data_IF_903233593408
#
_entry.id   IF_903233593408
#
_cell.length_a   1.000
_cell.length_b   1.000
_cell.length_c   1.000
_cell.angle_alpha   90.00
_cell.angle_beta   90.00
_cell.angle_gamma   90.00
#
_symmetry.space_group_name_H-M   'P 1'
#
loop_
_entity.id
_entity.type
_entity.pdbx_description
1 polymer ?
#
# COMPACT_ATOMS: atom_id res chain seq x y z
N UNK A 1 2.93 -4.46 10.31
CA UNK A 1 1.52 -3.72 10.48
C UNK A 1 1.23 -4.43 11.66
N UNK A 2 0.13 -3.68 12.61
CA UNK A 2 -0.70 -4.39 13.48
C UNK A 2 -1.65 -5.47 12.41
N UNK A 3 -1.63 -6.19 13.62
CA UNK A 3 -2.62 -7.44 13.53
C UNK A 3 -3.86 -7.58 14.07
N UNK A 4 -4.94 -8.20 13.31
CA UNK A 4 -6.74 -7.56 13.46
C UNK A 4 -6.92 -6.54 12.64
N UNK A 5 -6.38 -5.99 12.32
CA UNK A 5 -6.83 -4.82 11.09
C UNK A 5 -7.05 -5.55 9.75
N UNK A 6 -8.50 -4.60 8.84
CA UNK A 6 -8.26 -5.35 7.61
C UNK A 6 -7.73 -4.05 6.97
N UNK A 7 -6.68 -4.46 5.88
CA UNK A 7 -6.26 -3.74 5.01
C UNK A 7 -6.76 -3.84 3.61
N UNK A 8 -6.60 -2.69 3.12
CA UNK A 8 -7.09 -2.74 1.46
C UNK A 8 -5.63 -1.95 0.86
N UNK A 9 -5.36 -2.11 -0.41
CA UNK A 9 -3.99 -1.99 -0.65
C UNK A 9 -4.89 -0.74 -2.44
N UNK A 10 -3.94 0.04 -2.83
CA UNK A 10 -3.94 0.57 -3.60
C UNK A 10 -2.68 1.18 -4.95
N UNK A 11 -2.25 1.13 -5.73
CA UNK A 11 -1.61 1.16 -6.72
C UNK A 11 -1.05 2.96 -6.43
N UNK A 12 0.16 3.08 -6.31
CA UNK A 12 0.56 4.89 -6.35
C UNK A 12 0.32 5.26 -7.75
N UNK A 13 0.54 4.54 -8.91
CA UNK A 13 0.86 4.98 -10.30
C UNK A 13 -0.67 4.07 -10.90
N UNK A 14 -1.15 5.52 -12.07
CA UNK A 14 -2.12 4.77 -12.31
C UNK A 14 -2.30 3.46 -13.29
N UNK A 15 -2.99 2.89 -13.57
CA UNK A 15 -2.98 2.02 -14.40
C UNK A 15 -2.53 2.31 -16.01
N UNK A 16 -2.04 1.32 -16.68
CA UNK A 16 -1.30 1.69 -17.56
C UNK A 16 -1.90 0.26 -18.58
N UNK A 17 -2.41 -0.13 -19.58
CA UNK A 17 -2.43 -1.44 -20.00
C UNK A 17 -0.83 -2.14 -20.73
N UNK A 18 -0.41 -2.87 -20.26
CA UNK A 18 0.89 -3.36 -20.81
C UNK A 18 2.12 -3.15 -20.11
N UNK A 19 2.00 -2.08 -19.24
CA UNK A 19 2.71 -1.16 -18.09
C UNK A 19 2.78 -2.34 -16.68
N UNK A 20 3.63 -2.90 -16.31
CA UNK A 20 4.17 -2.89 -14.87
C UNK A 20 3.66 -1.87 -13.74
N UNK A 21 2.98 -2.30 -12.61
CA UNK A 21 2.09 -1.54 -11.67
C UNK A 21 3.41 -0.68 -10.63
N UNK A 22 4.63 -1.00 -11.18
CA UNK A 22 5.51 -0.88 -10.14
C UNK A 22 5.38 -0.93 -8.41
N UNK A 23 6.42 -1.41 -7.85
CA UNK A 23 6.34 -1.90 -6.18
C UNK A 23 5.80 -1.57 -5.29
N UNK A 24 5.03 0.28 -5.96
CA UNK A 24 4.84 1.28 -4.74
C UNK A 24 3.15 0.99 -4.32
N UNK A 25 2.80 1.11 -3.04
CA UNK A 25 1.26 0.58 -2.42
C UNK A 25 0.99 1.64 -1.27
N UNK A 26 0.06 2.34 -1.46
CA UNK A 26 -0.83 2.78 -0.36
C UNK A 26 -1.69 1.80 0.27
N UNK A 27 -1.50 1.21 1.52
CA UNK A 27 -2.35 0.78 2.26
C UNK A 27 -2.91 1.53 3.25
N UNK A 28 -4.20 1.17 3.32
CA UNK A 28 -5.22 1.51 4.27
C UNK A 28 -6.18 0.48 5.50
N UNK A 29 -6.03 0.73 6.75
CA UNK A 29 -6.55 -0.04 7.45
C UNK A 29 -8.30 0.55 7.47
N UNK A 30 -8.73 -0.43 8.57
CA UNK A 30 -10.19 -0.08 9.11
C UNK A 30 -9.87 1.02 10.09
N UNK A 31 -8.92 0.80 10.78
CA UNK A 31 -8.39 1.14 11.70
C UNK A 31 -8.04 3.20 11.80
N UNK A 32 -8.06 3.43 10.31
CA UNK A 32 -8.42 4.81 10.17
C UNK A 32 -6.40 4.68 9.56
N UNK A 33 -5.46 3.46 9.83
CA UNK A 33 -4.17 3.52 9.42
C UNK A 33 -3.80 4.03 8.42
N UNK A 34 -2.68 4.57 7.59
CA UNK A 34 -2.24 4.40 6.61
C UNK A 34 -0.98 4.54 6.01
N UNK A 35 -0.61 3.36 5.74
CA UNK A 35 0.88 3.04 5.31
C UNK A 35 1.58 3.11 3.78
N UNK A 36 2.53 3.19 3.39
CA UNK A 36 3.35 3.08 2.14
C UNK A 36 4.37 1.87 1.87
N UNK A 37 4.54 1.75 1.17
CA UNK A 37 5.61 0.70 0.88
C UNK A 37 5.95 0.99 -0.88
N UNK A 38 7.42 0.34 -0.90
CA UNK A 38 7.81 1.44 -2.29
C UNK A 38 8.57 -0.19 -2.65
N UNK A 39 8.45 -1.19 -2.10
CA UNK A 39 9.84 -2.46 -2.10
C UNK A 39 8.41 -3.65 -2.29
N UNK A 40 7.40 -3.26 -2.32
CA UNK A 40 6.33 -4.60 -2.96
C UNK A 40 5.91 -5.08 -1.55
N UNK A 41 5.60 -4.78 -0.45
CA UNK A 41 5.05 -5.43 1.03
C UNK A 41 6.64 -5.52 1.42
N UNK A 42 7.95 -5.71 1.27
CA UNK A 42 8.41 -6.19 2.16
C UNK A 42 8.74 -5.14 3.40
N UNK A 43 8.69 -3.62 3.21
CA UNK A 43 8.79 -3.12 4.75
C UNK A 43 7.92 -1.77 4.20
N UNK A 44 7.42 -0.96 5.42
CA UNK A 44 6.03 -0.50 5.50
C UNK A 44 6.40 0.93 6.00
N UNK A 45 6.28 2.15 5.59
CA UNK A 45 6.39 3.34 6.51
C UNK A 45 5.03 3.97 7.20
N UNK A 46 4.75 3.97 7.96
CA UNK A 46 3.23 4.88 8.36
C UNK A 46 3.05 5.97 8.18
N UNK A 47 2.08 6.53 7.55
CA UNK A 47 1.88 8.05 6.97
C UNK A 47 0.56 8.69 8.25
N UNK A 48 1.27 9.71 8.12
CA UNK A 48 0.88 10.41 9.86
C UNK A 48 -0.08 11.49 9.29
#
# INVERSE_FOLDING_TARGET
>A
MPDGVNYKEYDVNPYVKGQNRGTERIVTGDDGSVWYTNDHYHTFTKIE
#
